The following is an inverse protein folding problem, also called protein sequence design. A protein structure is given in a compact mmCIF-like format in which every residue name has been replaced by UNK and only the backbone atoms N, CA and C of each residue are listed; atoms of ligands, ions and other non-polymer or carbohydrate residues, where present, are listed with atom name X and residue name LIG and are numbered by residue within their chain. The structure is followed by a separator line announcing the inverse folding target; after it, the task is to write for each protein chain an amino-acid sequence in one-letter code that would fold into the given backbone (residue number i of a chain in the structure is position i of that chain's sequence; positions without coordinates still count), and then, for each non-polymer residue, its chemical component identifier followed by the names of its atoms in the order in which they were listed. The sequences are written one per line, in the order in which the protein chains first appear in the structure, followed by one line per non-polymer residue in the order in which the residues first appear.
data_IF_698048316209
#
_entry.id   IF_698048316209
#
_cell.length_a   1.000
_cell.length_b   1.000
_cell.length_c   1.000
_cell.angle_alpha   90.00
_cell.angle_beta   90.00
_cell.angle_gamma   90.00
#
_symmetry.space_group_name_H-M   'P 1'
#
loop_
_entity.id
_entity.type
_entity.pdbx_description
1 polymer ?
#
# COMPACT_ATOMS: atom_id res chain seq x y z
N UNK A 1 1.48 3.23 -24.10
CA UNK A 1 3.02 2.82 -23.63
C UNK A 1 3.78 2.42 -25.19
N UNK A 2 5.26 2.12 -25.44
CA UNK A 2 5.69 1.56 -26.53
C UNK A 2 5.88 -0.07 -26.30
N UNK A 3 6.32 -0.75 -27.62
CA UNK A 3 5.92 -2.24 -27.85
C UNK A 3 7.29 -3.08 -26.72
N UNK A 4 7.93 -1.81 -27.29
CA UNK A 4 9.08 -2.61 -26.00
C UNK A 4 8.95 -2.68 -24.71
N UNK A 5 8.04 -1.25 -24.00
CA UNK A 5 7.91 -1.33 -22.76
C UNK A 5 6.66 -2.70 -22.26
N UNK A 6 6.20 -2.76 -23.05
CA UNK A 6 5.20 -3.97 -22.94
C UNK A 6 6.22 -5.11 -22.43
N UNK A 7 6.42 -5.26 -23.90
CA UNK A 7 7.40 -6.74 -23.72
C UNK A 7 8.27 -6.99 -22.83
N UNK A 8 9.12 -5.68 -21.68
CA UNK A 8 9.33 -6.13 -20.63
C UNK A 8 8.73 -6.54 -19.52
N UNK A 9 6.98 -5.48 -19.43
CA UNK A 9 6.61 -5.70 -18.86
C UNK A 9 5.95 -7.31 -18.55
N UNK A 10 5.80 -7.53 -19.51
CA UNK A 10 5.63 -9.43 -19.79
C UNK A 10 6.37 -10.22 -19.35
N UNK A 11 7.63 -9.92 -19.77
CA UNK A 11 8.77 -10.51 -19.23
C UNK A 11 8.85 -10.55 -17.74
N UNK A 12 8.85 -9.55 -17.13
CA UNK A 12 9.01 -9.46 -15.57
C UNK A 12 7.92 -10.38 -14.43
N UNK A 13 6.61 -10.40 -15.16
CA UNK A 13 5.72 -11.14 -14.89
C UNK A 13 5.40 -12.49 -14.98
N UNK A 14 6.13 -12.97 -16.28
CA UNK A 14 6.77 -14.07 -16.38
C UNK A 14 7.95 -14.75 -15.58
N UNK A 15 8.33 -14.12 -15.31
CA UNK A 15 9.46 -14.37 -14.51
C UNK A 15 9.43 -15.06 -13.32
N UNK A 16 9.79 -16.66 -13.26
CA UNK A 16 9.64 -17.62 -12.29
C UNK A 16 10.59 -17.46 -11.16
N UNK A 17 10.15 -16.48 -10.34
CA UNK A 17 10.46 -16.13 -8.91
C UNK A 17 10.91 -17.85 -7.97
N UNK A 18 11.81 -17.51 -7.04
CA UNK A 18 11.53 -18.82 -6.48
C UNK A 18 10.41 -19.26 -5.09
N UNK A 19 9.46 -19.78 -5.76
CA UNK A 19 8.61 -19.65 -4.45
C UNK A 19 8.86 -19.56 -3.20
N UNK A 20 9.99 -19.63 -2.50
CA UNK A 20 10.66 -19.63 -1.06
C UNK A 20 11.33 -18.26 -1.13
N UNK A 21 11.86 -17.40 -2.14
CA UNK A 21 12.86 -16.45 -2.06
C UNK A 21 12.56 -15.38 -0.92
N UNK A 22 11.39 -15.50 -0.36
CA UNK A 22 11.02 -14.63 0.79
C UNK A 22 10.39 -15.50 2.20
N UNK A 23 10.93 -16.98 2.46
CA UNK A 23 10.84 -18.11 3.37
C UNK A 23 11.13 -17.01 4.44
N UNK A 24 10.41 -16.55 5.88
CA UNK A 24 10.88 -16.45 7.55
C UNK A 24 11.07 -14.58 7.08
N UNK A 25 10.62 -14.94 6.05
CA UNK A 25 10.41 -12.73 6.03
C UNK A 25 8.97 -12.52 6.56
N UNK A 26 9.19 -11.54 6.94
CA UNK A 26 7.89 -10.60 7.63
C UNK A 26 7.58 -9.37 6.95
N UNK A 27 6.42 -9.32 5.86
CA UNK A 27 6.57 -7.62 5.32
C UNK A 27 4.99 -6.78 5.51
N UNK A 28 5.05 -5.82 6.24
CA UNK A 28 3.96 -4.90 5.88
C UNK A 28 3.72 -4.38 4.65
N UNK A 29 2.10 -4.41 4.31
CA UNK A 29 1.77 -3.65 3.20
C UNK A 29 0.61 -2.37 3.74
N UNK A 30 0.80 -2.07 3.36
CA UNK A 30 -0.28 -0.33 4.11
C UNK A 30 -1.53 -0.06 2.71
N UNK A 31 -2.93 -0.59 2.77
CA UNK A 31 -3.40 -0.45 2.01
C UNK A 31 -3.87 -1.23 1.18
N UNK A 32 -3.54 -2.62 1.76
CA UNK A 32 -3.73 -3.75 0.75
C UNK A 32 -4.69 -4.58 0.29
N UNK A 33 -5.88 -3.83 0.62
CA UNK A 33 -7.44 -4.38 0.37
C UNK A 33 -7.91 -4.97 -0.83
N UNK A 34 -7.27 -3.66 -2.33
CA UNK A 34 -8.13 -3.43 -3.60
C UNK A 34 -5.98 -2.85 -4.51
N UNK A 35 -6.70 -3.04 -6.03
CA UNK A 35 -5.41 -2.58 -6.65
C UNK A 35 -4.14 -2.69 -6.53
N UNK A 36 -3.15 -1.93 -6.73
CA UNK A 36 -1.87 -2.26 -6.36
C UNK A 36 -1.06 -2.81 -5.03
N UNK A 37 -1.58 -2.69 -3.73
CA UNK A 37 -1.80 -2.93 -2.49
C UNK A 37 -2.19 -4.22 -2.47
N UNK A 38 -2.97 -4.73 -2.89
CA UNK A 38 -3.49 -6.42 -2.94
C UNK A 38 -2.70 -7.20 -3.99
N UNK A 39 -2.22 -6.40 -5.03
CA UNK A 39 -1.20 -7.21 -5.87
C UNK A 39 0.34 -7.36 -5.12
N UNK A 40 0.25 -6.35 -4.35
CA UNK A 40 1.71 -6.34 -3.96
C UNK A 40 2.02 -7.25 -3.02
N UNK A 41 0.59 -7.54 -2.31
CA UNK A 41 0.91 -8.47 -0.80
C UNK A 41 0.84 -9.71 -1.42
N UNK A 42 -0.27 -10.22 -2.62
CA UNK A 42 -0.11 -11.66 -3.47
C UNK A 42 1.25 -11.85 -3.91
N UNK A 43 1.79 -11.18 -4.69
CA UNK A 43 3.41 -11.56 -4.63
C UNK A 43 4.27 -12.05 -3.76
N UNK A 44 4.40 -11.35 -2.51
CA UNK A 44 4.79 -11.23 -1.31
C UNK A 44 4.49 -12.61 -1.36
N UNK A 45 3.01 -12.98 -0.79
CA UNK A 45 2.77 -14.37 -0.27
C UNK A 45 3.22 -15.52 -0.99
N UNK A 46 3.31 -15.28 -2.15
CA UNK A 46 3.46 -16.41 -3.53
C UNK A 46 5.00 -16.33 -3.31
N UNK A 47 5.60 -15.24 -2.83
CA UNK A 47 7.17 -15.72 -2.82
C UNK A 47 7.56 -16.50 -1.49
N UNK A 48 7.04 -16.90 -0.78
CA UNK A 48 6.99 -17.53 0.46
C UNK A 48 6.76 -16.71 2.49
N UNK A 49 7.07 -15.09 1.88
CA UNK A 49 6.45 -14.07 3.15
C UNK A 49 5.42 -14.30 4.20
N UNK A 50 5.29 -13.88 5.10
CA UNK A 50 4.47 -13.73 6.17
C UNK A 50 4.10 -12.23 5.72
N UNK A 51 2.89 -11.88 5.65
CA UNK A 51 2.56 -10.51 5.31
C UNK A 51 1.23 -9.81 5.92
N UNK A 52 1.48 -9.00 6.64
CA UNK A 52 0.60 -7.94 7.76
C UNK A 52 -0.09 -6.92 6.43
N UNK A 53 -1.45 -7.07 6.24
CA UNK A 53 -1.93 -6.18 5.22
C UNK A 53 -2.56 -5.29 6.16
N UNK A 54 -2.71 -3.87 6.02
CA UNK A 54 -3.47 -2.88 6.71
C UNK A 54 -4.78 -2.52 5.61
N UNK A 55 -5.92 -2.13 6.41
CA UNK A 55 -7.02 -1.44 5.65
C UNK A 55 -7.78 -1.26 6.79
N UNK A 56 -8.99 -0.11 5.91
CA UNK A 56 -10.20 0.28 7.23
C UNK A 56 -11.00 -0.72 6.82
N UNK A 57 -11.36 -1.88 6.14
CA UNK A 57 -11.98 -2.79 5.63
C UNK A 57 -12.02 -4.05 5.72
N UNK A 58 -11.49 -4.60 6.80
CA UNK A 58 -10.52 -5.99 7.30
C UNK A 58 -11.03 -6.66 6.52
N UNK A 59 -12.57 -6.81 6.82
CA UNK A 59 -13.37 -8.33 5.97
C UNK A 59 -13.72 -8.24 4.78
N UNK A 60 -14.23 -6.92 4.40
CA UNK A 60 -13.48 -6.75 2.78
C UNK A 60 -12.55 -7.10 2.34
N UNK A 61 -11.15 -7.17 3.03
CA UNK A 61 -10.07 -7.40 2.34
C UNK A 61 -9.96 -9.30 2.14
N UNK A 62 -10.51 -9.76 3.69
CA UNK A 62 -10.12 -10.86 3.89
C UNK A 62 -10.99 -11.76 2.58
N UNK A 63 -12.25 -11.13 1.71
CA UNK A 63 -12.94 -12.01 1.25
C UNK A 63 -12.52 -12.10 -0.43
N UNK A 64 -11.68 -10.79 -0.29
CA UNK A 64 -10.68 -10.73 -1.61
C UNK A 64 -9.94 -11.43 -1.68
N UNK A 65 -8.98 -12.03 -0.81
CA UNK A 65 -8.09 -12.68 -0.96
C UNK A 65 -8.70 -14.44 -0.82
N UNK A 66 -9.79 -14.92 -0.10
CA UNK A 66 -10.09 -15.97 0.15
C UNK A 66 -10.53 -16.35 -1.79
N UNK A 67 -10.82 -15.26 -2.11
CA UNK A 67 -11.21 -15.85 -3.92
C UNK A 67 -10.13 -16.24 -4.61
N UNK A 68 -8.84 -15.80 -3.98
CA UNK A 68 -7.68 -16.10 -4.87
C UNK A 68 -7.77 -17.85 -5.26
N UNK A 69 -7.09 -18.67 -5.73
CA UNK A 69 -7.17 -19.88 -6.50
C UNK A 69 -6.54 -20.77 -5.61
N UNK A 70 -5.29 -19.88 -5.06
CA UNK A 70 -4.58 -20.41 -4.31
C UNK A 70 -4.00 -20.08 -2.82
N UNK A 71 -5.38 -19.53 -2.45
CA UNK A 71 -5.29 -19.13 -1.11
C UNK A 71 -4.95 -20.03 -0.25
N UNK A 72 -5.42 -21.39 -0.37
CA UNK A 72 -4.67 -22.70 0.76
C UNK A 72 -3.31 -23.14 0.58
N UNK A 73 -2.82 -22.00 -0.31
CA UNK A 73 -0.96 -22.33 -0.11
C UNK A 73 -0.50 -20.70 0.49
N UNK A 74 -0.95 -20.23 0.65
CA UNK A 74 -0.21 -18.94 1.42
C UNK A 74 -1.31 -18.02 2.68
N UNK A 75 -2.16 -18.75 3.00
CA UNK A 75 -3.39 -17.97 3.35
C UNK A 75 -2.97 -17.73 5.23
N UNK A 76 -2.45 -19.06 6.19
CA UNK A 76 -1.78 -19.26 7.09
C UNK A 76 -0.77 -18.52 7.33
N UNK A 77 0.22 -17.22 6.25
CA UNK A 77 0.97 -16.57 6.37
C UNK A 77 0.23 -14.79 5.80
N UNK A 78 -0.60 -14.87 5.70
CA UNK A 78 -1.52 -13.56 5.78
C UNK A 78 -2.51 -12.97 7.22
N UNK A 79 -1.91 -11.88 7.72
CA UNK A 79 -2.46 -11.13 8.22
C UNK A 79 -3.22 -10.00 8.20
N UNK A 80 -4.77 -9.65 8.37
CA UNK A 80 -5.23 -8.43 7.95
C UNK A 80 -5.45 -7.82 9.16
N UNK A 81 -4.50 -6.42 9.45
CA UNK A 81 -4.97 -5.69 10.59
C UNK A 81 -5.83 -4.31 10.28
N UNK A 82 -6.60 -4.25 10.99
CA UNK A 82 -7.66 -2.85 10.87
C UNK A 82 -6.79 -1.44 11.34
N UNK A 83 -6.42 -0.82 9.84
CA UNK A 83 -6.07 0.54 10.29
C UNK A 83 -6.50 1.82 9.65
N UNK A 84 -6.27 2.53 10.18
CA UNK A 84 -6.80 4.00 9.97
C UNK A 84 -6.03 5.18 10.25
N UNK A 85 -4.71 5.17 8.82
CA UNK A 85 -4.03 5.82 8.67
C UNK A 85 -4.09 7.83 8.86
N UNK A 86 -5.29 7.91 8.69
CA UNK A 86 -5.59 9.36 9.07
C UNK A 86 -5.52 9.66 10.58
N UNK A 87 -5.50 8.69 11.61
CA UNK A 87 -5.79 8.45 13.04
C UNK A 87 -4.38 8.02 13.67
N UNK A 88 -3.27 9.28 14.10
CA UNK A 88 -2.60 9.17 14.92
C UNK A 88 -2.04 7.88 15.28
N UNK A 89 -2.96 8.51 16.60
CA UNK A 89 -3.16 6.78 17.44
C UNK A 89 -3.38 5.19 16.80
N UNK A 90 -4.36 5.19 15.95
CA UNK A 90 -4.17 4.21 14.85
C UNK A 90 -2.78 3.33 14.78
N UNK A 91 -1.92 4.27 13.84
CA UNK A 91 -0.99 4.27 13.61
C UNK A 91 -0.16 3.61 14.37
N UNK A 92 -0.08 4.59 15.75
CA UNK A 92 0.73 3.84 17.32
C UNK A 92 0.17 2.64 17.54
N UNK A 93 -1.07 2.28 17.65
CA UNK A 93 -1.40 1.84 18.04
C UNK A 93 -1.02 -0.33 17.70
N UNK A 94 -0.72 0.55 15.77
CA UNK A 94 -0.39 -1.07 15.44
C UNK A 94 1.15 -0.85 15.28
N UNK A 95 1.52 0.10 15.63
CA UNK A 95 3.31 -0.30 15.77
C UNK A 95 3.60 -0.84 17.10
N UNK A 96 3.20 -0.92 17.69
CA UNK A 96 3.60 -1.38 19.48
C UNK A 96 2.42 -2.80 19.56
N UNK A 97 1.19 -3.08 18.79
CA UNK A 97 0.97 -4.67 18.28
C UNK A 97 2.58 -5.23 17.20
N UNK A 98 2.73 -4.79 16.21
CA UNK A 98 3.79 -5.26 15.36
C UNK A 98 5.22 -5.47 16.68
N UNK A 99 5.41 -4.32 17.31
CA UNK A 99 6.43 -4.55 18.33
C UNK A 99 6.67 -5.58 19.21
N UNK A 100 5.22 -5.72 19.81
CA UNK A 100 4.62 -6.65 20.41
C UNK A 100 4.58 -8.45 19.80
N UNK A 101 4.31 -8.54 18.95
CA UNK A 101 3.73 -9.68 18.19
C UNK A 101 5.13 -10.51 17.23
N UNK A 102 5.88 -9.50 16.47
CA UNK A 102 6.58 -9.85 15.74
C UNK A 102 8.49 -9.48 16.14
N UNK A 103 9.05 -10.82 15.96
CA UNK A 103 10.48 -10.43 16.00
C UNK A 103 11.37 -9.51 15.42
N UNK A 104 11.14 -9.67 13.95
CA UNK A 104 11.11 -8.91 13.01
C UNK A 104 10.59 -8.07 11.87
N UNK A 105 10.94 -7.14 11.39
CA UNK A 105 9.71 -6.80 10.28
C UNK A 105 10.80 -6.44 9.22
N UNK A 106 10.44 -7.05 7.81
CA UNK A 106 11.72 -7.09 6.69
C UNK A 106 11.69 -6.11 5.49
N UNK A 107 10.37 -6.36 5.58
CA UNK A 107 9.57 -5.12 3.99
C UNK A 107 8.95 -4.42 4.62
N UNK A 108 8.68 -2.94 4.27
CA UNK A 108 7.33 -2.29 4.99
C UNK A 108 7.26 -1.39 3.92
N UNK A 109 6.09 -1.49 2.85
CA UNK A 109 5.62 -0.98 1.41
C UNK A 109 4.47 0.10 2.19
N UNK A 110 4.87 1.53 2.02
CA UNK A 110 4.39 2.32 2.52
C UNK A 110 3.34 2.51 1.07
N UNK A 111 2.50 1.61 1.06
CA UNK A 111 1.24 1.84 -0.92
C UNK A 111 0.11 2.55 -0.42
N UNK A 112 -0.36 2.67 0.94
CA UNK A 112 -1.80 3.45 1.09
C UNK A 112 -1.26 4.91 0.64
N UNK A 113 -2.56 5.34 0.09
CA UNK A 113 -2.28 6.67 -0.40
C UNK A 113 -3.85 7.41 -0.95
N UNK A 114 -3.98 8.44 -0.07
CA UNK A 114 -5.49 9.29 -0.64
C UNK A 114 -4.84 10.90 -1.79
N UNK A 115 -5.20 10.17 -3.35
CA UNK A 115 -5.07 11.29 -4.10
C UNK A 115 -6.43 11.75 -4.00
N UNK A 116 -7.49 11.40 -3.90
CA UNK A 116 -8.94 12.20 -3.83
C UNK A 116 -9.72 11.39 -2.59
N UNK A 117 -10.18 12.64 -2.07
CA UNK A 117 -11.33 12.73 -1.31
C UNK A 117 -12.68 11.89 -1.22
N UNK A 118 -12.90 10.72 -1.15
CA UNK A 118 -14.49 10.14 -1.22
C UNK A 118 -15.19 10.76 -0.54
N UNK A 119 -16.34 11.22 -0.55
CA UNK A 119 -17.96 11.36 0.39
C UNK A 119 -18.36 10.31 1.07
N UNK A 120 -19.02 9.87 1.78
CA UNK A 120 -19.70 9.21 3.15
C UNK A 120 -20.06 8.06 1.89
N UNK A 121 -21.30 8.81 1.10
CA UNK A 121 -22.36 7.58 0.09
C UNK A 121 -21.07 6.89 -0.84
N UNK A 122 -20.06 7.29 -1.55
CA UNK A 122 -19.48 5.77 -1.85
C UNK A 122 -19.24 4.52 -0.63
N UNK A 123 -18.83 5.22 0.37
CA UNK A 123 -18.29 4.23 1.19
C UNK A 123 -19.79 3.50 1.93
N UNK A 124 -20.88 3.66 1.50
CA UNK A 124 -22.10 3.29 1.92
C UNK A 124 -22.30 1.90 1.86
N UNK A 125 -22.23 1.12 0.80
CA UNK A 125 -22.25 0.40 0.75
C UNK A 125 -21.45 -0.49 1.14
N UNK A 126 -20.09 -0.55 1.19
CA UNK A 126 -18.69 -1.05 1.99
C UNK A 126 -18.86 -1.15 3.16
N UNK A 127 -19.58 -0.25 3.69
CA UNK A 127 -19.76 -0.14 5.71
C UNK A 127 -20.28 -0.96 5.57
N UNK A 128 -21.75 -0.76 4.83
CA UNK A 128 -22.82 -1.85 5.43
C UNK A 128 -22.50 -3.36 5.17
N UNK A 129 -21.36 -3.80 4.05
CA UNK A 129 -21.09 -5.30 4.34
C UNK A 129 -20.23 -5.49 5.38
N UNK A 130 -19.49 -4.90 5.52
CA UNK A 130 -18.27 -4.72 7.20
C UNK A 130 -18.76 -4.74 8.01
N UNK A 131 -20.03 -4.34 8.73
CA UNK A 131 -20.67 -4.27 9.56
C UNK A 131 -21.46 -5.54 9.59
N UNK A 132 -21.68 -6.17 8.57
CA UNK A 132 -22.75 -7.54 8.36
C UNK A 132 -21.89 -8.34 8.71
N UNK A 133 -20.69 -8.21 8.06
CA UNK A 133 -19.44 -9.31 8.58
C UNK A 133 -19.01 -9.58 9.65
N UNK A 134 -18.93 -8.46 10.32
CA UNK A 134 -18.70 -8.34 11.79
C UNK A 134 -19.55 -8.38 13.15
N UNK A 135 -20.53 -8.52 12.25
CA UNK A 135 -22.03 -8.89 13.21
C UNK A 135 -22.38 -10.62 12.98
N UNK A 136 -22.19 -11.44 12.04
CA UNK A 136 -21.85 -12.95 11.98
C UNK A 136 -20.76 -13.38 12.82
N UNK A 137 -21.38 -14.48 13.22
CA UNK A 137 -21.19 -15.04 14.56
C UNK A 137 -20.76 -16.76 14.22
N UNK A 138 -20.62 -16.62 12.66
CA UNK A 138 -20.53 -17.71 12.32
C UNK A 138 -18.55 -18.14 12.38
N UNK A 139 -18.30 -19.11 13.16
CA UNK A 139 -16.95 -19.85 13.39
C UNK A 139 -15.76 -19.85 11.51
N UNK A 140 -16.97 -19.92 10.60
CA UNK A 140 -16.46 -20.38 9.30
C UNK A 140 -16.32 -19.01 8.68
N UNK A 141 -16.64 -17.56 9.22
CA UNK A 141 -16.52 -16.37 8.26
C UNK A 141 -15.36 -16.10 9.32
N UNK A 142 -15.22 -16.46 10.26
CA UNK A 142 -13.68 -15.34 10.74
C UNK A 142 -12.53 -15.33 10.23
N UNK A 143 -12.00 -14.04 10.73
CA UNK A 143 -10.63 -13.33 9.00
C UNK A 143 -10.03 -14.16 10.14
N UNK A 144 -8.55 -14.46 8.93
CA UNK A 144 -7.87 -14.80 9.29
C UNK A 144 -7.37 -13.35 9.95
N UNK A 145 -7.56 -12.74 11.10
CA UNK A 145 -6.96 -12.46 12.70
C UNK A 145 -5.80 -13.89 13.06
N UNK A 146 -4.78 -13.95 13.16
CA UNK A 146 -3.97 -15.16 13.80
C UNK A 146 -4.84 -14.95 15.25
N UNK A 147 -5.85 -16.56 15.44
CA UNK A 147 -6.31 -16.81 16.30
C UNK A 147 -7.85 -16.53 16.89
N UNK A 148 -8.19 -16.04 16.31
CA UNK A 148 -9.84 -15.31 16.78
C UNK A 148 -9.17 -13.85 17.48
N UNK A 149 -8.47 -13.26 17.76
CA UNK A 149 -8.11 -12.23 18.52
C UNK A 149 -9.06 -11.24 18.48
N UNK A 150 -9.84 -11.23 19.51
CA UNK A 150 -10.77 -10.91 19.67
C UNK A 150 -10.56 -9.26 19.72
N UNK A 151 -9.84 -8.53 19.98
CA UNK A 151 -9.28 -7.24 20.51
C UNK A 151 -9.26 -6.49 19.09
N UNK A 152 -8.63 -7.77 17.91
CA UNK A 152 -8.57 -7.36 16.44
C UNK A 152 -10.03 -7.11 15.74
N UNK A 153 -10.81 -7.80 16.10
CA UNK A 153 -12.15 -7.90 15.81
C UNK A 153 -12.95 -6.94 16.13
N UNK A 154 -12.91 -6.40 17.76
CA UNK A 154 -13.20 -5.10 18.44
C UNK A 154 -12.75 -3.71 17.50
N UNK A 155 -11.52 -4.04 17.03
CA UNK A 155 -10.65 -2.91 16.84
C UNK A 155 -11.08 -2.30 15.32
N UNK A 156 -11.61 -3.64 14.25
CA UNK A 156 -12.24 -3.65 13.38
C UNK A 156 -13.69 -2.89 13.14
N UNK A 157 -13.98 -3.01 14.23
CA UNK A 157 -15.61 -2.63 14.54
C UNK A 157 -15.27 -0.93 15.05
N UNK A 158 -14.72 -0.72 15.64
CA UNK A 158 -13.93 0.46 16.31
C UNK A 158 -13.37 1.57 14.74
N UNK A 159 -12.63 0.75 14.24
CA UNK A 159 -12.41 1.84 12.63
C UNK A 159 -13.20 1.93 11.72
N UNK A 160 -14.25 0.51 11.78
CA UNK A 160 -15.30 0.69 10.44
C UNK A 160 -16.03 2.34 11.09
N UNK A 161 -16.67 2.04 12.73
CA UNK A 161 -17.54 3.10 13.01
C UNK A 161 -16.25 4.37 12.98
N UNK A 162 -15.59 4.54 12.90
CA UNK A 162 -14.87 6.18 12.85
C UNK A 162 -14.86 6.86 11.61
N UNK A 163 -14.85 5.68 10.67
CA UNK A 163 -14.97 5.86 9.40
C UNK A 163 -16.18 6.28 8.53
N UNK A 164 -17.37 6.30 9.27
CA UNK A 164 -18.87 6.91 9.08
C UNK A 164 -19.04 8.49 9.49
N UNK A 165 -18.31 8.75 10.82
CA UNK A 165 -18.30 9.48 11.55
C UNK A 165 -17.93 10.53 11.03
N UNK A 166 -16.77 10.69 10.46
CA UNK A 166 -15.38 11.69 10.48
C UNK A 166 -15.89 12.48 9.09
N UNK A 167 -17.33 12.26 8.30
CA UNK A 167 -17.52 12.57 6.99
C UNK A 167 -18.66 13.59 7.13
N UNK A 168 -18.90 15.06 7.73
CA UNK A 168 -19.88 16.27 7.23
C UNK A 168 -19.30 16.62 5.80
N UNK A 169 -20.34 16.30 4.81
CA UNK A 169 -20.06 16.60 3.59
C UNK A 169 -21.69 16.71 3.23
N UNK A 170 -22.33 17.84 3.67
CA UNK A 170 -22.90 18.38 2.59
C UNK A 170 -23.97 17.12 2.24
N UNK A 171 -25.50 16.83 1.78
CA UNK A 171 -25.80 16.09 1.01
C UNK A 171 -25.57 16.29 -0.18
N UNK A 172 -24.60 15.38 -1.13
CA UNK A 172 -24.06 14.92 -2.28
C UNK A 172 -25.40 14.22 -2.91
N UNK A 173 -25.94 14.25 -3.91
CA UNK A 173 -27.74 13.58 -4.61
C UNK A 173 -26.63 11.99 -5.33
N UNK A 174 -27.51 11.20 -4.74
CA UNK A 174 -27.23 9.69 -5.11
C UNK A 174 -27.12 10.02 -6.85
N UNK A 175 -27.01 10.88 -7.23
CA UNK A 175 -27.09 10.53 -8.90
C UNK A 175 -25.47 10.41 -9.21
N UNK A 176 -24.66 10.83 -8.64
CA UNK A 176 -23.09 10.98 -9.03
C UNK A 176 -22.51 9.41 -8.75
N UNK A 177 -23.13 8.66 -7.61
CA UNK A 177 -23.16 7.27 -6.98
C UNK A 177 -24.10 6.57 -6.96
N UNK A 178 -24.34 6.06 -8.22
CA UNK A 178 -25.72 5.00 -8.82
C UNK A 178 -25.51 3.73 -7.89
N UNK A 179 -26.07 3.20 -7.35
CA UNK A 179 -26.50 2.12 -6.14
C UNK A 179 -26.27 0.65 -6.95
N UNK A 180 -25.60 0.20 -6.79
CA UNK A 180 -25.47 -1.33 -7.29
C UNK A 180 -24.14 -1.38 -8.79
N UNK A 181 -24.17 -0.21 -9.35
CA UNK A 181 -22.73 0.37 -10.27
C UNK A 181 -21.40 0.01 -9.51
N UNK A 182 -20.24 -1.03 -10.11
CA UNK A 182 -19.21 -0.83 -9.82
C UNK A 182 -18.25 -1.26 -10.89
N UNK A 183 -16.87 -0.74 -10.26
CA UNK A 183 -15.53 -0.51 -10.81
C UNK A 183 -15.32 -2.42 -11.24
N UNK A 184 -13.97 -2.17 -12.24
CA UNK A 184 -13.72 -3.07 -12.23
C UNK A 184 -12.85 -4.07 -11.14
N UNK A 185 -12.87 -3.13 -9.82
CA UNK A 185 -12.35 -3.49 -8.82
C UNK A 185 -13.43 -3.82 -7.78
N UNK A 186 -14.34 -3.66 -7.96
CA UNK A 186 -15.51 -4.22 -7.36
C UNK A 186 -16.20 -3.10 -6.20
N UNK A 187 -15.26 -1.55 -6.79
CA UNK A 187 -15.63 -0.70 -6.10
C UNK A 187 -17.12 0.04 -6.30
N UNK A 188 -17.62 0.83 -5.72
CA UNK A 188 -18.59 2.16 -5.99
C UNK A 188 -17.71 2.65 -7.24
N UNK A 189 -18.58 3.20 -8.34
CA UNK A 189 -18.28 4.29 -9.31
C UNK A 189 -18.76 5.52 -8.57
N UNK A 190 -17.60 6.59 -9.15
CA UNK A 190 -17.98 8.12 -8.24
C UNK A 190 -17.39 8.78 -10.36
N UNK A 191 -19.06 9.29 -10.01
CA UNK A 191 -19.50 9.91 -11.92
C UNK A 191 -19.17 11.62 -11.58
N UNK A 192 -18.58 12.10 -10.14
CA UNK A 192 -18.51 13.59 -10.00
C UNK A 192 -17.33 14.17 -10.91
N UNK A 193 -17.93 15.19 -12.06
CA UNK A 193 -17.54 16.08 -12.75
C UNK A 193 -16.16 17.00 -12.01
N UNK A 194 -16.31 17.22 -11.28
CA UNK A 194 -15.37 17.80 -10.06
C UNK A 194 -15.05 17.46 -8.82
N UNK A 195 -13.60 17.25 -8.65
CA UNK A 195 -13.23 16.72 -7.10
C UNK A 195 -11.62 16.97 -6.95
N UNK A 196 -10.70 16.82 -6.18
CA UNK A 196 -9.48 17.36 -6.15
C UNK A 196 -9.08 16.92 -6.81
N UNK A 197 -8.54 16.21 -7.86
CA UNK A 197 -8.27 15.93 -8.97
C UNK A 197 -7.94 17.20 -10.02
N UNK A 198 -8.90 18.01 -10.24
CA UNK A 198 -9.24 18.96 -11.29
C UNK A 198 -9.20 20.54 -10.31
N UNK A 199 -9.70 20.29 -9.11
CA UNK A 199 -9.47 21.18 -8.49
C UNK A 199 -7.99 22.21 -8.37
N UNK A 200 -8.31 23.23 -8.34
CA UNK A 200 -7.05 24.46 -7.88
C UNK A 200 -7.59 24.64 -5.97
N UNK A 201 -6.09 24.95 -5.59
CA UNK A 201 -5.90 25.09 -4.40
C UNK A 201 -6.88 25.92 -3.22
N UNK A 202 -7.22 26.70 -4.36
CA UNK A 202 -8.69 27.74 -3.30
C UNK A 202 -9.50 26.71 -3.04
N UNK A 203 -10.15 25.64 -3.99
CA UNK A 203 -11.24 24.79 -3.83
C UNK A 203 -11.07 23.31 -3.79
N UNK A 204 -10.18 23.05 -2.83
CA UNK A 204 -9.45 21.63 -2.23
C UNK A 204 -9.61 22.02 -0.49
N UNK A 205 -10.88 20.99 0.14
CA UNK A 205 -11.30 21.31 1.28
C UNK A 205 -10.12 21.11 2.37
N UNK A 206 -9.87 21.68 3.30
CA UNK A 206 -9.14 21.70 4.83
C UNK A 206 -9.01 20.42 5.05
N UNK A 207 -10.05 19.68 5.05
CA UNK A 207 -9.91 18.89 5.54
C UNK A 207 -9.15 17.33 4.83
N UNK A 208 -9.38 17.17 3.49
CA UNK A 208 -8.50 16.75 2.07
C UNK A 208 -7.21 17.21 2.67
N UNK A 209 -6.75 18.04 2.69
CA UNK A 209 -5.36 18.64 2.69
C UNK A 209 -4.55 18.32 3.14
N UNK A 210 -5.65 18.18 5.23
CA UNK A 210 -4.81 17.42 6.32
C UNK A 210 -4.64 15.97 6.26
N UNK A 211 -5.81 15.36 5.85
CA UNK A 211 -5.63 13.74 5.53
C UNK A 211 -4.90 13.33 4.67
N UNK A 212 -4.56 13.93 3.62
CA UNK A 212 -3.45 13.58 2.46
C UNK A 212 -2.37 13.60 2.75
N UNK A 213 -2.31 15.09 3.58
CA UNK A 213 -1.02 14.79 4.31
C UNK A 213 -0.66 13.83 5.55
N UNK A 214 -1.78 13.71 6.40
CA UNK A 214 -1.45 12.17 7.68
C UNK A 214 -1.35 10.87 6.86
N UNK A 215 -2.07 10.58 5.67
CA UNK A 215 -1.84 9.37 5.03
C UNK A 215 -0.77 9.46 4.37
N UNK A 216 -0.20 10.12 3.54
CA UNK A 216 0.61 9.58 2.05
C UNK A 216 2.10 10.22 2.50
N UNK A 217 2.34 10.95 4.13
CA UNK A 217 3.55 11.23 4.66
C UNK A 217 3.71 11.30 6.27
N UNK A 218 2.66 11.38 6.85
CA UNK A 218 2.78 11.36 8.10
C UNK A 218 2.74 9.94 9.07
N UNK A 219 1.73 9.13 8.37
CA UNK A 219 1.72 7.77 8.78
C UNK A 219 2.79 7.14 8.34
N UNK A 220 3.64 7.36 7.53
CA UNK A 220 4.48 6.50 6.53
C UNK A 220 6.27 7.04 7.41
N UNK A 221 5.86 8.28 7.95
CA UNK A 221 6.85 8.58 8.43
C UNK A 221 6.69 8.09 10.02
N UNK A 222 5.61 7.77 10.79
CA UNK A 222 5.54 7.25 12.14
C UNK A 222 5.96 5.89 11.77
N UNK A 223 4.93 5.17 10.76
CA UNK A 223 5.62 3.88 10.75
C UNK A 223 7.48 3.53 10.29
N UNK A 224 7.99 4.30 9.74
CA UNK A 224 9.15 4.36 9.21
C UNK A 224 9.81 4.29 10.91
N UNK A 225 9.87 5.79 11.56
CA UNK A 225 10.30 6.11 12.88
C UNK A 225 10.18 4.86 13.61
N UNK A 226 9.05 4.02 14.16
CA UNK A 226 8.36 3.47 14.97
C UNK A 226 9.06 1.71 14.79
N UNK A 227 9.17 2.12 13.84
CA UNK A 227 9.77 0.42 13.63
C UNK A 227 11.25 -0.13 13.28
N UNK A 228 12.01 1.24 13.13
CA UNK A 228 13.13 1.29 13.11
C UNK A 228 13.82 0.02 13.67
N UNK A 229 13.74 -0.03 14.95
CA UNK A 229 14.48 -0.61 15.62
C UNK A 229 14.33 -2.65 15.09
N UNK A 230 12.95 -2.65 15.37
CA UNK A 230 12.57 -4.34 14.93
C UNK A 230 12.84 -4.51 13.47
N UNK A 231 13.27 -3.13 12.52
CA UNK A 231 13.96 -3.49 10.88
C UNK A 231 15.21 -4.04 10.77
N UNK A 232 16.05 -3.97 11.97
CA UNK A 232 17.28 -3.90 11.82
C UNK A 232 17.50 -5.47 11.30
N UNK A 233 18.18 -5.69 10.73
CA UNK A 233 18.60 -7.23 10.57
C UNK A 233 19.48 -7.74 11.56
N UNK A 234 19.43 -8.67 11.64
CA UNK A 234 20.20 -9.80 12.50
C UNK A 234 20.88 -10.15 11.80
N UNK A 235 22.11 -10.20 11.78
CA UNK A 235 23.22 -11.03 10.70
C UNK A 235 23.73 -12.05 11.85
N UNK A 236 23.77 -12.98 10.47
CA UNK A 236 24.00 -14.60 11.26
C UNK A 236 25.35 -15.00 10.20
N UNK A 237 26.41 -14.71 10.56
CA UNK A 237 27.88 -14.65 9.80
C UNK A 237 28.47 -16.37 9.34
N UNK A 238 26.99 -17.24 10.05
CA UNK A 238 27.38 -18.28 9.67
C UNK A 238 26.35 -18.93 7.76
N UNK A 239 25.50 -17.96 7.22
CA UNK A 239 24.90 -18.25 5.78
C UNK A 239 26.45 -18.17 4.88
N UNK A 240 26.74 -19.84 4.22
CA UNK A 240 27.54 -19.74 2.76
C UNK A 240 26.55 -19.10 2.22
N UNK A 241 26.97 -17.56 1.31
CA UNK A 241 25.96 -17.39 0.36
C UNK A 241 26.53 -17.46 -0.93
N UNK A 242 26.17 -18.17 -1.99
CA UNK A 242 26.66 -18.25 -3.69
C UNK A 242 26.99 -16.80 -3.96
N UNK A 243 28.30 -16.62 -4.36
CA UNK A 243 28.95 -15.39 -5.26
C UNK A 243 27.93 -15.07 -6.39
N UNK A 244 27.02 -15.76 -6.96
CA UNK A 244 26.28 -15.57 -8.26
C UNK A 244 24.76 -15.41 -7.37
N UNK A 245 24.49 -15.25 -6.57
CA UNK A 245 22.89 -14.69 -5.87
C UNK A 245 22.53 -13.54 -6.97
N UNK A 246 21.46 -13.78 -7.08
CA UNK A 246 21.15 -12.28 -8.06
C UNK A 246 20.31 -11.17 -7.14
N UNK A 247 19.43 -12.22 -6.22
CA UNK A 247 18.51 -11.92 -5.09
C UNK A 247 19.11 -11.43 -3.81
N UNK A 248 21.13 -11.40 -3.66
CA UNK A 248 21.88 -11.30 -2.38
C UNK A 248 21.40 -10.35 -1.96
N UNK A 249 20.71 -8.92 -2.34
CA UNK A 249 20.46 -8.22 -0.84
C UNK A 249 19.37 -8.69 0.16
N UNK A 250 18.32 -9.44 -0.91
CA UNK A 250 17.42 -9.94 0.72
C UNK A 250 18.01 -11.41 1.44
N UNK A 251 18.47 -11.77 0.63
CA UNK A 251 19.46 -13.22 1.39
C UNK A 251 20.57 -12.62 2.19
N UNK A 252 21.17 -11.82 2.28
CA UNK A 252 22.15 -11.15 2.96
C UNK A 252 21.67 -10.14 4.19
N UNK A 253 20.01 -10.31 4.26
CA UNK A 253 19.45 -10.07 5.23
C UNK A 253 18.84 -8.61 5.87
N UNK A 254 19.28 -7.80 4.65
CA UNK A 254 18.81 -6.59 4.76
C UNK A 254 16.98 -6.35 4.36
N UNK A 255 16.58 -5.52 5.29
CA UNK A 255 15.64 -4.83 5.54
C UNK A 255 15.13 -3.53 4.60
N UNK A 256 14.12 -3.41 3.85
CA UNK A 256 13.84 -2.52 2.87
C UNK A 256 12.26 -1.71 3.11
N UNK A 257 12.31 -0.43 3.11
CA UNK A 257 11.02 0.57 2.97
C UNK A 257 10.72 1.35 1.75
N UNK A 258 10.08 0.81 0.90
CA UNK A 258 9.27 1.37 -0.19
C UNK A 258 8.27 2.69 0.24
N UNK A 259 8.56 3.29 -0.73
CA UNK A 259 7.45 4.62 -0.68
C UNK A 259 6.95 4.56 -1.82
N UNK A 260 5.60 3.51 -1.74
CA UNK A 260 4.66 4.33 -2.77
C UNK A 260 4.50 5.85 -3.48
N UNK A 261 5.27 6.47 -4.30
CA UNK A 261 4.95 7.70 -4.61
C UNK A 261 4.37 7.40 -6.30
N UNK A 262 4.31 8.84 -7.11
CA UNK A 262 4.02 9.28 -7.85
C UNK A 262 4.72 9.89 -8.75
N UNK A 263 3.95 10.33 -9.89
CA UNK A 263 4.44 11.71 -10.80
C UNK A 263 4.26 13.06 -10.39
N UNK A 264 3.05 13.34 -9.40
CA UNK A 264 2.94 14.35 -8.71
C UNK A 264 3.59 14.80 -7.82
N UNK A 265 4.48 13.62 -7.23
CA UNK A 265 5.86 14.10 -6.38
C UNK A 265 7.07 14.71 -7.00
N UNK A 266 7.26 14.46 -7.90
CA UNK A 266 8.49 14.48 -8.79
C UNK A 266 8.39 16.07 -8.92
N UNK A 267 9.58 16.56 -8.44
CA UNK A 267 9.92 18.25 -8.16
C UNK A 267 10.89 18.30 -9.56
N UNK A 268 11.39 17.65 -10.57
CA UNK A 268 12.27 18.13 -11.79
C UNK A 268 11.36 17.09 -13.08
N UNK A 269 10.00 17.56 -13.42
CA UNK A 269 9.44 16.86 -14.18
C UNK A 269 8.17 17.71 -15.39
N UNK A 270 8.15 17.47 -16.49
CA UNK A 270 7.58 17.74 -17.18
C UNK A 270 6.01 17.95 -17.17
N UNK A 271 5.02 18.71 -17.37
CA UNK A 271 3.58 18.03 -17.34
C UNK A 271 2.91 18.33 -16.00
N UNK A 272 3.56 18.89 -15.02
CA UNK A 272 2.66 19.30 -13.65
C UNK A 272 1.54 20.07 -14.35
N UNK A 273 0.30 19.85 -13.48
CA UNK A 273 -0.96 21.07 -13.13
C UNK A 273 -0.71 21.50 -12.50
N UNK A 274 -1.32 22.67 -12.26
CA UNK A 274 -1.82 23.57 -11.07
C UNK A 274 -3.10 23.19 -10.20
N UNK A 275 -3.43 21.39 -10.56
CA UNK A 275 -4.55 21.34 -9.71
C UNK A 275 -3.88 19.59 -8.95
N UNK A 276 -4.91 19.14 -8.10
CA UNK A 276 -4.09 18.56 -6.87
C UNK A 276 -2.88 18.62 -6.22
N UNK A 277 -2.69 19.51 -6.45
CA UNK A 277 -1.74 20.27 -5.34
C UNK A 277 -1.69 19.48 -3.79
N UNK A 278 -2.82 18.88 -3.26
CA UNK A 278 -2.57 17.91 -1.56
C UNK A 278 -1.82 16.95 -1.83
N UNK A 279 -1.89 15.89 -3.33
CA UNK A 279 -0.92 14.94 -3.56
C UNK A 279 -0.19 15.29 -4.03
N UNK A 280 0.00 16.77 -4.74
CA UNK A 280 1.32 16.92 -5.55
C UNK A 280 2.65 17.24 -4.45
N UNK A 281 2.14 18.37 -3.35
CA UNK A 281 2.74 18.20 -2.01
C UNK A 281 3.36 16.83 -1.10
N UNK A 282 2.16 16.41 -0.84
CA UNK A 282 2.11 15.18 0.32
C UNK A 282 3.12 14.42 -0.57
N UNK A 283 2.59 14.03 -1.77
CA UNK A 283 3.76 13.16 -2.11
C UNK A 283 5.68 13.53 -2.59
N UNK A 284 5.65 14.78 -2.30
CA UNK A 284 6.79 15.51 -2.62
C UNK A 284 7.47 14.85 -1.29
N UNK A 285 6.55 15.38 -0.26
CA UNK A 285 7.26 15.09 1.13
C UNK A 285 7.34 13.92 1.53
N UNK A 286 6.75 12.70 0.86
CA UNK A 286 7.04 11.46 0.86
C UNK A 286 8.25 11.02 0.25
N UNK A 287 8.53 11.84 -0.55
CA UNK A 287 9.90 11.61 -1.44
C UNK A 287 11.10 12.21 -0.70
N UNK A 288 10.91 13.27 -0.33
CA UNK A 288 11.83 13.78 0.79
C UNK A 288 12.29 13.21 1.96
N UNK A 289 11.05 12.57 2.67
CA UNK A 289 10.89 11.18 4.01
C UNK A 289 12.28 10.23 3.50
N UNK A 290 12.07 9.48 2.32
CA UNK A 290 12.94 8.49 1.71
C UNK A 290 14.44 9.11 1.30
N UNK A 291 14.56 10.29 0.80
CA UNK A 291 15.89 11.05 0.62
C UNK A 291 16.48 11.35 2.26
N UNK A 292 15.98 11.56 2.99
CA UNK A 292 16.62 12.53 4.24
C UNK A 292 17.38 11.31 5.11
N UNK A 293 15.98 10.16 5.44
CA UNK A 293 16.25 9.14 6.08
C UNK A 293 17.12 8.52 5.67
N UNK A 294 17.35 7.78 4.48
CA UNK A 294 17.73 6.69 3.83
C UNK A 294 19.46 5.87 4.12
N UNK A 295 20.30 7.56 4.35
CA UNK A 295 21.74 7.07 4.32
C UNK A 295 21.60 6.54 5.86
N UNK A 296 21.19 7.06 7.09
CA UNK A 296 21.31 6.87 8.55
C UNK A 296 20.63 5.23 8.44
N UNK A 297 19.51 5.03 7.17
CA UNK A 297 18.73 3.32 7.86
C UNK A 297 19.66 2.78 6.85
N UNK A 298 20.43 3.09 5.68
CA UNK A 298 21.14 2.12 4.90
C UNK A 298 22.96 1.64 5.84
N UNK A 299 23.36 2.83 6.80
CA UNK A 299 24.04 2.16 7.74
C UNK A 299 23.85 1.39 8.56
N UNK A 300 22.20 1.18 9.17
CA UNK A 300 21.86 0.06 9.68
C UNK A 300 21.25 -0.98 8.70
N UNK A 301 21.58 -1.22 7.78
CA UNK A 301 21.08 -2.28 6.94
C UNK A 301 19.12 -2.29 6.86
N UNK A 302 19.26 -1.45 6.47
CA UNK A 302 17.79 -0.93 5.95
C UNK A 302 17.05 -0.19 4.62
N UNK A 303 17.17 -0.49 3.31
CA UNK A 303 17.43 -0.22 2.27
C UNK A 303 15.90 0.85 1.88
N UNK A 304 15.96 2.16 1.84
CA UNK A 304 14.88 2.79 1.73
C UNK A 304 15.06 3.57 0.84
N UNK A 305 13.58 3.66 -0.06
CA UNK A 305 13.66 3.88 -1.38
C UNK A 305 12.12 4.26 -2.14
N UNK A 306 12.01 5.14 -2.87
CA UNK A 306 10.67 5.60 -3.58
C UNK A 306 10.80 4.67 -4.47
N UNK A 307 8.83 4.34 -4.77
CA UNK A 307 8.88 3.68 -6.37
C UNK A 307 7.71 4.72 -7.33
N UNK A 308 7.86 5.06 -7.93
CA UNK A 308 6.75 5.49 -9.22
C UNK A 308 5.93 4.59 -10.33
N UNK A 309 4.63 3.90 -10.00
CA UNK A 309 4.57 2.59 -10.28
C UNK A 309 3.87 3.28 -11.94
N UNK A 310 3.72 4.13 -12.36
CA UNK A 310 3.03 4.59 -13.34
C UNK A 310 1.83 4.51 -13.41
N UNK A 311 1.18 5.30 -14.83
CA UNK A 311 -0.43 5.16 -14.79
C UNK A 311 -0.83 3.62 -14.96
N UNK A 312 -1.77 3.51 -14.06
CA UNK A 312 -2.55 2.14 -13.62
C UNK A 312 -3.76 2.21 -13.23
N UNK A 313 -4.59 4.03 -13.15
CA UNK A 313 -5.92 3.72 -12.79
C UNK A 313 -5.79 5.17 -12.87
N UNK A 314 -7.31 5.61 -13.65
CA UNK A 314 -7.39 7.40 -13.24
C UNK A 314 -8.69 8.06 -12.76
N UNK A 315 -8.73 8.62 -11.84
CA UNK A 315 -9.68 8.99 -11.04
C UNK A 315 -10.88 10.10 -11.55
N UNK A 316 -10.51 10.48 -12.90
CA UNK A 316 -11.30 10.97 -13.60
C UNK A 316 -11.54 10.13 -15.19
N UNK A 317 -12.59 10.24 -15.88
CA UNK A 317 -12.76 9.81 -17.60
C UNK A 317 -11.24 10.43 -17.67
N UNK A 318 -10.38 9.16 -18.83
CA UNK A 318 -9.25 9.21 -19.51
C UNK A 318 -9.60 9.56 -21.08
N UNK A 319 -9.37 10.20 -21.68
CA UNK A 319 -9.19 9.74 -22.82
C UNK A 319 -8.76 8.77 -23.86
N UNK A 320 -7.57 8.12 -23.34
CA UNK A 320 -7.28 6.19 -23.10
C UNK A 320 -7.29 5.25 -21.87
N UNK A 321 -7.17 4.31 -22.07
CA UNK A 321 -7.26 3.51 -21.11
C UNK A 321 -5.58 3.20 -20.53
N UNK A 322 -5.60 3.24 -19.46
CA UNK A 322 -4.22 2.92 -18.55
C UNK A 322 -3.36 1.65 -18.98
N UNK A 323 -2.21 2.17 -19.17
CA UNK A 323 -1.38 1.34 -20.21
C UNK A 323 -0.97 0.29 -19.07
N UNK A 324 -0.76 0.33 -17.48
CA UNK A 324 -0.44 -0.90 -17.01
C UNK A 324 -1.48 -1.13 -16.09
N UNK A 325 -1.51 -2.22 -15.75
CA UNK A 325 -2.06 -3.25 -14.64
C UNK A 325 -1.57 -2.75 -13.50
N UNK A 326 -2.57 -3.52 -12.50
CA UNK A 326 -1.93 -3.48 -10.61
C UNK A 326 -0.98 -4.63 -10.46
N UNK A 327 -0.63 -5.92 -11.49
CA UNK A 327 0.32 -6.51 -11.28
C UNK A 327 1.26 -5.61 -11.78
N UNK A 328 1.48 -5.29 -13.00
CA UNK A 328 2.69 -4.49 -13.33
C UNK A 328 2.97 -3.26 -12.04
N UNK A 329 2.18 -2.94 -11.66
CA UNK A 329 2.36 -1.70 -10.27
C UNK A 329 3.25 -2.41 -8.98
N UNK A 330 2.94 -3.66 -8.78
CA UNK A 330 3.03 -4.76 -7.94
C UNK A 330 4.77 -5.14 -8.18
N UNK A 331 5.23 -4.87 -9.25
CA UNK A 331 6.35 -5.91 -9.69
C UNK A 331 7.14 -4.71 -9.70
N UNK A 332 7.24 -3.26 -10.15
CA UNK A 332 7.62 -2.07 -10.25
C UNK A 332 7.92 -1.54 -8.26
N UNK A 333 6.79 -1.66 -7.31
CA UNK A 333 6.65 -1.47 -6.35
C UNK A 333 8.08 -2.40 -5.68
N UNK A 334 7.76 -3.46 -5.81
CA UNK A 334 8.96 -4.69 -5.35
C UNK A 334 10.51 -4.62 -6.04
N UNK A 335 10.61 -3.94 -7.42
CA UNK A 335 11.92 -3.95 -7.70
C UNK A 335 12.86 -3.85 -7.19
N UNK A 336 13.27 -2.73 -6.09
CA UNK A 336 14.51 -2.50 -5.40
C UNK A 336 14.41 -3.43 -4.38
N UNK A 337 13.28 -4.53 -3.80
CA UNK A 337 13.63 -6.15 -3.19
C UNK A 337 13.85 -7.05 -3.77
N UNK A 338 13.05 -7.35 -5.22
CA UNK A 338 13.53 -8.18 -6.08
C UNK A 338 14.45 -8.16 -7.37
N UNK A 339 15.17 -7.43 -7.88
CA UNK A 339 16.30 -6.76 -8.09
C UNK A 339 17.58 -7.31 -7.57
N UNK A 340 17.74 -7.31 -6.47
CA UNK A 340 18.74 -7.47 -5.15
C UNK A 340 19.43 -6.19 -5.15
N UNK A 341 19.34 -5.40 -5.18
CA UNK A 341 19.80 -4.29 -5.47
C UNK A 341 20.27 -4.03 -3.98
N UNK A 342 21.26 -2.99 -4.16
CA UNK A 342 21.71 -2.46 -2.16
C UNK A 342 21.43 -0.74 -2.68
N UNK A 343 20.96 -0.31 -3.74
CA UNK A 343 20.73 0.97 -3.77
C UNK A 343 19.57 1.18 -2.59
N UNK A 344 19.87 2.48 -2.04
CA UNK A 344 19.50 3.39 -1.14
C UNK A 344 19.34 4.71 -1.62
N UNK A 345 18.12 5.82 -0.91
CA UNK A 345 17.96 6.76 -1.75
C UNK A 345 17.20 7.21 -2.88
N UNK A 346 16.53 6.15 -3.42
CA UNK A 346 16.61 6.67 -4.77
C UNK A 346 15.19 6.26 -5.43
N UNK A 347 14.84 7.14 -6.46
CA UNK A 347 13.55 7.37 -7.05
C UNK A 347 13.63 6.48 -8.07
N UNK A 348 12.63 5.61 -8.05
CA UNK A 348 12.40 4.33 -9.48
C UNK A 348 11.23 4.78 -9.72
N UNK A 349 11.18 4.56 -11.59
CA UNK A 349 10.39 4.69 -12.61
C UNK A 349 10.77 4.01 -13.77
N UNK A 350 9.54 2.99 -14.20
CA UNK A 350 9.76 2.20 -15.28
C UNK A 350 11.03 1.02 -14.66
N UNK A 351 11.30 0.98 -13.58
CA UNK A 351 13.02 0.06 -12.84
C UNK A 351 13.71 0.67 -12.91
N UNK A 352 14.40 2.16 -13.15
CA UNK A 352 15.17 2.76 -13.75
C UNK A 352 15.00 3.89 -12.22
N UNK A 353 16.41 4.05 -12.03
CA UNK A 353 16.48 5.48 -11.37
C UNK A 353 15.75 6.74 -11.78
N UNK A 354 15.53 7.35 -11.41
CA UNK A 354 15.34 9.07 -12.08
C UNK A 354 15.24 9.71 -10.91
N UNK A 355 15.46 11.25 -11.16
CA UNK A 355 15.65 12.10 -10.98
C UNK A 355 14.62 12.58 -9.89
N UNK A 356 14.52 13.34 -8.64
CA UNK A 356 13.95 13.67 -8.28
C UNK A 356 12.82 14.71 -7.80
#
# INVERSE_FOLDING_TARGET
MCSHCNHFNDAIREYSYPSNLLCDKAAIVTGGRIKIGLQTALVLLRLGAKVIVTTRFASDALLKFKKCKDFSEWYDRLLIYPLNLKDGKSVIDFTQYIKKNFKQIHILINNAAQTVKRPLEYYKSLLKSEQKYLTKSEESAMPIIHENDSNLIEKSIEITKSTETRLDDASLTYDYFPKGEKDIWGEQVDYRPTNSWNEKLSDVSVTEIVESQMINTVSPTILASELFEIMKPSYDDSQDLEENDIHHSVRFGHSFIINVTSHEGQFETSGKSDSHIQTNTSKASLNMLTRSCSEYYARNGILVNSVDTGWVSSALPAYRAPPLTDLDAAFRVLHPILSGSFKYGKLYKNYKEVDW
#
